data_IF_234968983974
#
_entry.id   IF_234968983974
#
_cell.length_a   1.000
_cell.length_b   1.000
_cell.length_c   1.000
_cell.angle_alpha   90.00
_cell.angle_beta   90.00
_cell.angle_gamma   90.00
#
_symmetry.space_group_name_H-M   'P 1'
#
loop_
_entity.id
_entity.type
_entity.pdbx_description
1 polymer ?
#
# COMPACT_ATOMS: atom_id res chain seq x y z
N UNK A 1 -4.34 -12.52 -12.98
CA UNK A 1 -5.05 -11.50 -11.49
C UNK A 1 -5.24 -10.23 -12.09
N UNK A 2 -6.90 -10.22 -12.14
CA UNK A 2 -7.43 -8.29 -12.79
C UNK A 2 -7.57 -7.33 -11.34
N UNK A 3 -6.74 -6.58 -11.54
CA UNK A 3 -6.42 -5.39 -10.52
C UNK A 3 -7.82 -4.22 -11.61
N UNK A 4 -8.89 -4.24 -10.61
CA UNK A 4 -9.97 -3.02 -11.00
C UNK A 4 -9.27 -1.66 -10.37
N UNK A 5 -9.65 -0.68 -11.55
CA UNK A 5 -9.33 0.49 -11.62
C UNK A 5 -10.15 1.32 -10.57
N UNK A 6 -9.94 1.74 -9.57
CA UNK A 6 -10.70 2.57 -8.41
C UNK A 6 -11.02 3.80 -8.33
N UNK A 7 -9.76 4.99 -8.59
CA UNK A 7 -9.34 5.98 -8.45
C UNK A 7 -8.52 6.64 -8.93
N UNK A 8 -8.47 7.96 -10.18
CA UNK A 8 -7.58 8.74 -10.70
C UNK A 8 -7.21 9.59 -9.66
N UNK A 9 -5.38 9.61 -9.67
CA UNK A 9 -5.15 10.45 -9.16
C UNK A 9 -3.82 11.55 -9.50
N UNK A 10 -3.34 12.41 -9.05
CA UNK A 10 -2.47 13.12 -9.89
C UNK A 10 -1.01 13.07 -9.04
N UNK A 11 -0.73 11.50 -8.58
CA UNK A 11 0.49 11.53 -8.39
C UNK A 11 1.04 10.60 -9.44
N UNK A 12 2.56 11.23 -9.33
CA UNK A 12 3.74 10.88 -9.79
C UNK A 12 4.99 9.60 -9.28
N UNK A 13 4.74 8.88 -9.58
CA UNK A 13 5.43 7.79 -8.80
C UNK A 13 7.41 8.27 -8.88
N UNK A 14 8.03 8.10 -7.60
CA UNK A 14 8.72 8.33 -7.85
C UNK A 14 10.22 7.32 -8.23
N UNK A 15 11.35 6.84 -9.11
CA UNK A 15 11.70 5.52 -8.94
C UNK A 15 12.73 5.51 -7.58
N UNK A 16 12.87 4.19 -7.05
CA UNK A 16 13.05 3.59 -6.00
C UNK A 16 12.27 4.06 -4.51
N UNK A 17 11.07 4.28 -4.93
CA UNK A 17 10.24 4.62 -3.55
C UNK A 17 8.99 3.58 -3.66
N UNK A 18 8.42 3.06 -2.43
CA UNK A 18 7.40 2.53 -2.53
C UNK A 18 6.06 3.59 -2.10
N UNK A 19 5.20 3.16 -2.51
CA UNK A 19 3.76 3.89 -2.64
C UNK A 19 2.83 2.86 -1.81
N UNK A 20 1.44 3.06 -0.94
CA UNK A 20 0.76 2.45 -0.35
C UNK A 20 -0.29 3.41 -0.26
N UNK A 21 -1.29 2.58 0.51
CA UNK A 21 -2.45 3.36 0.99
C UNK A 21 -2.34 2.84 2.58
N UNK A 22 -2.32 4.24 3.06
CA UNK A 22 -2.44 4.18 4.85
C UNK A 22 -3.88 3.74 5.34
N UNK A 23 -4.00 3.61 6.59
CA UNK A 23 -5.40 3.33 7.37
C UNK A 23 -6.57 4.51 7.24
N UNK A 24 -5.76 5.58 6.92
CA UNK A 24 -6.82 6.95 6.81
C UNK A 24 -6.97 6.63 5.10
N UNK A 25 -6.53 6.31 4.61
CA UNK A 25 -6.78 6.05 3.14
C UNK A 25 -6.54 6.73 1.93
N UNK A 26 -5.03 7.37 2.33
CA UNK A 26 -4.38 8.56 1.77
C UNK A 26 -2.93 7.36 1.32
N UNK A 27 -2.43 7.99 0.51
CA UNK A 27 -1.42 7.66 -0.32
C UNK A 27 -0.10 7.97 0.46
N UNK A 28 1.15 6.67 0.95
CA UNK A 28 2.19 7.27 1.70
C UNK A 28 3.27 6.45 0.45
N UNK A 29 4.44 7.37 0.78
CA UNK A 29 5.81 7.43 -0.12
C UNK A 29 6.52 6.69 1.21
N UNK A 30 7.83 5.72 0.41
CA UNK A 30 8.74 5.16 1.55
C UNK A 30 10.09 4.87 0.81
N UNK A 31 10.96 5.09 1.49
CA UNK A 31 12.41 5.12 0.85
C UNK A 31 12.46 3.40 0.90
N UNK A 32 12.59 2.56 -0.18
CA UNK A 32 12.92 1.27 -0.22
C UNK A 32 13.96 0.49 0.58
N UNK A 33 13.90 -0.29 1.60
CA UNK A 33 14.93 -0.90 2.34
C UNK A 33 15.76 0.12 3.20
N UNK A 34 15.17 1.19 3.60
CA UNK A 34 16.48 2.99 4.15
C UNK A 34 16.25 2.02 5.84
N UNK A 35 16.77 1.72 6.12
CA UNK A 35 17.12 1.58 7.89
C UNK A 35 18.04 2.94 8.47
N UNK A 36 16.96 4.12 9.40
CA UNK A 36 17.62 4.99 10.10
C UNK A 36 18.71 4.85 11.51
N UNK A 37 18.77 3.49 11.81
CA UNK A 37 19.40 3.31 12.56
C UNK A 37 18.62 1.51 13.65
N UNK A 38 19.48 1.54 14.70
CA UNK A 38 18.69 -0.31 15.43
C UNK A 38 18.27 0.75 16.62
N UNK A 39 17.36 0.03 17.38
CA UNK A 39 16.66 0.64 18.81
C UNK A 39 17.53 -0.46 20.00
N UNK A 40 17.48 -0.17 20.98
CA UNK A 40 18.18 -0.49 22.16
C UNK A 40 18.48 -2.72 22.13
N UNK A 41 17.50 -3.27 21.52
CA UNK A 41 17.13 -4.78 21.21
C UNK A 41 18.05 -5.14 19.76
N UNK A 42 18.55 -3.77 19.31
CA UNK A 42 19.39 -4.28 17.80
C UNK A 42 18.11 -4.57 16.73
N UNK A 43 17.06 -4.35 17.02
CA UNK A 43 16.31 -4.19 15.80
C UNK A 43 16.08 -2.98 15.09
N UNK A 44 16.28 -3.42 13.04
CA UNK A 44 16.21 -1.79 12.35
C UNK A 44 15.25 -1.50 12.43
N UNK A 45 15.40 -0.10 12.66
CA UNK A 45 14.30 0.98 12.66
C UNK A 45 14.23 1.55 11.24
N UNK A 46 13.09 1.68 11.21
CA UNK A 46 13.25 1.77 9.11
C UNK A 46 12.68 3.66 9.22
N UNK A 47 12.75 4.42 7.75
CA UNK A 47 12.84 5.70 7.67
C UNK A 47 11.00 5.95 7.65
N UNK A 48 10.71 6.83 8.19
CA UNK A 48 9.17 6.79 8.62
C UNK A 48 8.72 7.41 7.53
N UNK A 49 7.45 6.26 6.68
CA UNK A 49 6.36 7.36 5.75
C UNK A 49 6.08 8.35 5.19
N UNK A 50 6.31 9.14 4.32
CA UNK A 50 5.77 10.39 4.43
C UNK A 50 4.15 10.25 3.62
N UNK A 51 3.06 10.94 4.09
CA UNK A 51 2.18 11.16 3.37
C UNK A 51 2.10 12.18 2.40
N UNK A 52 2.06 11.50 0.75
CA UNK A 52 2.21 12.29 -0.17
C UNK A 52 0.79 12.79 -0.71
N UNK A 53 -0.35 12.45 -0.26
CA UNK A 53 -1.49 12.90 -1.19
C UNK A 53 -2.26 12.65 0.04
N UNK A 54 -3.56 13.07 -0.08
CA UNK A 54 -4.79 13.07 1.05
C UNK A 54 -5.74 12.34 0.16
N UNK A 55 -5.97 11.34 0.25
CA UNK A 55 -7.66 11.39 -0.74
C UNK A 55 -8.49 10.61 0.40
N UNK A 56 -8.10 10.41 1.77
CA UNK A 56 -9.46 9.96 2.46
C UNK A 56 -10.18 8.45 1.69
N UNK A 57 -9.94 8.23 1.11
CA UNK A 57 -10.32 6.75 0.46
C UNK A 57 -10.87 5.84 1.48
N UNK A 58 -12.28 5.47 1.35
CA UNK A 58 -12.87 4.21 1.83
C UNK A 58 -12.56 2.94 1.19
N UNK A 59 -12.05 1.56 2.31
CA UNK A 59 -11.61 0.84 2.01
C UNK A 59 -12.74 -0.16 1.83
N UNK A 60 -12.84 -0.88 0.93
CA UNK A 60 -14.01 -2.16 0.92
C UNK A 60 -13.82 -3.55 1.52
N UNK A 61 -14.06 -3.62 2.27
CA UNK A 61 -13.52 -5.18 2.53
C UNK A 61 -13.66 -6.30 1.39
N UNK A 62 -12.62 -6.98 2.17
CA UNK A 62 -12.78 -8.38 0.17
C UNK A 62 -11.90 -7.93 -0.20
N UNK A 63 -11.42 -6.68 -0.37
CA UNK A 63 -10.08 -6.06 -1.82
C UNK A 63 -9.06 -5.51 -1.23
N UNK A 64 -7.69 -5.50 -1.57
CA UNK A 64 -6.67 -5.32 -0.96
C UNK A 64 -6.53 -3.82 -1.82
N UNK A 65 -5.88 -3.17 -1.68
CA UNK A 65 -6.04 -1.76 -2.68
C UNK A 65 -4.33 -1.54 -3.16
N UNK A 66 -4.02 -1.27 -4.05
CA UNK A 66 -2.33 -0.52 -4.51
C UNK A 66 -2.38 0.72 -4.96
N UNK A 67 -1.54 1.34 -5.23
CA UNK A 67 -1.13 2.59 -5.74
C UNK A 67 -0.36 2.12 -7.09
N UNK A 68 -1.02 1.83 -8.56
CA UNK A 68 -0.16 1.68 -9.52
C UNK A 68 0.72 2.43 -10.19
N UNK A 69 1.46 1.81 -11.21
CA UNK A 69 2.64 2.12 -11.82
C UNK A 69 2.54 3.78 -12.46
N UNK A 70 0.94 3.99 -12.96
CA UNK A 70 0.99 4.97 -13.15
C UNK A 70 0.35 6.13 -12.19
N UNK A 71 0.45 5.67 -11.22
CA UNK A 71 0.10 6.41 -9.77
C UNK A 71 -1.46 6.24 -9.30
N UNK A 72 -2.27 5.54 -9.85
CA UNK A 72 -3.93 5.79 -9.82
C UNK A 72 -4.12 4.33 -8.79
N UNK A 73 -5.21 4.39 -8.54
CA UNK A 73 -5.70 3.53 -7.21
C UNK A 73 -6.31 2.06 -7.94
N UNK A 74 -6.03 1.18 -7.69
CA UNK A 74 -6.43 0.08 -8.36
C UNK A 74 -6.64 -1.24 -6.92
N UNK A 75 -7.69 -2.34 -7.23
CA UNK A 75 -8.18 -2.94 -5.90
C UNK A 75 -8.05 -4.35 -6.71
N UNK A 76 -7.77 -5.36 -6.00
CA UNK A 76 -8.28 -6.74 -6.54
C UNK A 76 -8.56 -7.59 -5.01
N UNK A 77 -9.60 -8.23 -5.68
CA UNK A 77 -10.40 -9.25 -4.85
C UNK A 77 -9.84 -10.09 -4.08
N UNK A 78 -9.72 -10.46 -2.66
CA UNK A 78 -8.80 -11.58 -2.18
C UNK A 78 -9.57 -12.60 -2.30
N UNK A 79 -8.47 -13.48 -2.84
CA UNK A 79 -8.99 -14.76 -2.71
C UNK A 79 -9.57 -15.54 -1.86
N UNK A 80 -11.08 -15.98 -2.38
CA UNK A 80 -11.87 -16.61 -1.43
C UNK A 80 -11.46 -18.79 -1.45
N UNK A 81 -10.68 -18.97 -2.35
CA UNK A 81 -10.53 -19.76 -2.81
C UNK A 81 -9.80 -20.53 -1.55
N UNK A 82 -8.44 -19.94 -0.58
CA UNK A 82 -7.93 -20.86 0.37
C UNK A 82 -8.73 -20.26 1.84
N UNK A 83 -9.85 -19.94 1.76
CA UNK A 83 -10.10 -19.70 2.82
C UNK A 83 -11.71 -21.09 2.72
N UNK A 84 -12.17 -21.75 1.68
CA UNK A 84 -12.54 -23.08 1.02
C UNK A 84 -11.61 -24.09 1.50
N UNK A 85 -10.47 -23.76 1.24
CA UNK A 85 -9.13 -24.93 2.18
C UNK A 85 -9.14 -24.88 3.46
N UNK A 86 -9.25 -23.61 3.65
CA UNK A 86 -9.40 -23.54 5.67
C UNK A 86 -10.69 -24.54 6.11
N UNK A 87 -12.01 -24.77 5.99
CA UNK A 87 -12.88 -24.86 5.88
C UNK A 87 -13.41 -26.28 5.69
N UNK A 88 -12.28 -27.19 5.38
CA UNK A 88 -12.51 -28.57 4.53
C UNK A 88 -11.78 -29.19 5.65
#
# INVERSE_FOLDING_TARGET
MNNEFVQKTDLKRKKGKLYYIDLDGDICESVMGAITGRDKSGKPIYATPDKVLKLGLIREEGFSYIVGEDGNIYRSKHKEEWLEHLNK
#
